data_IF_798356320569
#
_entry.id   IF_798356320569
#
_cell.length_a   1.000
_cell.length_b   1.000
_cell.length_c   1.000
_cell.angle_alpha   90.00
_cell.angle_beta   90.00
_cell.angle_gamma   90.00
#
_symmetry.space_group_name_H-M   'P 1'
#
loop_
_entity.id
_entity.type
_entity.pdbx_description
1 polymer ?
#
# COMPACT_ATOMS: atom_id res chain seq x y z
N UNK A 1 -1.27 16.24 -1.59
CA UNK A 1 -2.14 14.80 -0.37
C UNK A 1 -2.93 13.48 -1.00
N UNK A 2 -4.23 14.09 -1.78
CA UNK A 2 -4.88 12.74 -2.47
C UNK A 2 -4.06 12.51 -3.51
N UNK A 3 -3.50 12.62 -4.17
CA UNK A 3 -2.03 12.00 -5.30
C UNK A 3 -1.39 11.16 -4.42
N UNK A 4 -0.84 11.81 -3.56
CA UNK A 4 0.22 10.89 -2.40
C UNK A 4 -0.89 9.60 -1.81
N UNK A 5 -1.79 9.63 -1.26
CA UNK A 5 -2.39 8.74 -0.76
C UNK A 5 -3.18 7.52 -1.52
N UNK A 6 -3.22 8.39 -2.98
CA UNK A 6 -3.51 7.18 -4.09
C UNK A 6 -2.30 6.20 -4.90
N UNK A 7 -1.06 6.94 -4.47
CA UNK A 7 0.20 6.30 -4.95
C UNK A 7 0.35 5.66 -4.12
N UNK A 8 0.16 5.46 -2.75
CA UNK A 8 0.46 4.50 -1.67
C UNK A 8 -0.19 3.56 -1.64
N UNK A 9 -1.75 4.26 -1.34
CA UNK A 9 -2.87 2.62 -1.27
C UNK A 9 -2.84 1.96 -2.75
N UNK A 10 -2.73 2.28 -4.14
CA UNK A 10 -2.77 1.53 -5.45
C UNK A 10 -1.51 1.40 -5.72
N UNK A 11 -0.41 1.97 -5.66
CA UNK A 11 1.07 1.70 -6.33
C UNK A 11 1.22 2.22 -7.53
N UNK A 12 -0.10 2.04 -8.49
CA UNK A 12 -0.24 2.94 -9.64
C UNK A 12 -1.84 2.85 -10.21
N UNK A 13 -2.36 4.14 -10.21
CA UNK A 13 -3.65 4.71 -10.97
C UNK A 13 -3.47 5.03 -11.80
N UNK A 14 -4.37 5.23 -13.15
CA UNK A 14 -5.00 6.04 -13.78
C UNK A 14 -5.41 7.42 -13.25
N UNK A 15 -5.31 8.83 -14.31
CA UNK A 15 -5.93 10.09 -14.01
C UNK A 15 -7.46 9.92 -13.70
N UNK A 16 -7.83 8.82 -15.14
CA UNK A 16 -9.80 8.81 -15.05
C UNK A 16 -10.18 7.87 -13.41
N UNK A 17 -9.55 7.27 -12.95
CA UNK A 17 -9.63 6.23 -12.01
C UNK A 17 -9.54 7.13 -10.27
N UNK A 18 -8.08 8.36 -10.64
CA UNK A 18 -8.27 9.21 -9.69
C UNK A 18 -9.05 9.84 -9.83
N UNK A 19 -9.72 10.70 -10.86
CA UNK A 19 -10.43 11.53 -10.92
C UNK A 19 -11.74 10.95 -10.63
N UNK A 20 -12.10 10.08 -10.21
CA UNK A 20 -13.40 9.01 -10.06
C UNK A 20 -13.33 9.08 -8.93
N UNK A 21 -12.49 8.72 -7.82
CA UNK A 21 -12.50 9.22 -6.92
C UNK A 21 -12.74 10.33 -6.18
N UNK A 22 -11.90 11.03 -6.66
CA UNK A 22 -11.62 12.59 -6.08
C UNK A 22 -13.48 13.04 -6.26
N UNK A 23 -14.70 12.58 -7.59
CA UNK A 23 -15.59 12.91 -7.62
C UNK A 23 -16.66 12.53 -6.47
N UNK A 24 -15.81 11.34 -6.20
CA UNK A 24 -17.16 10.71 -4.82
C UNK A 24 -16.72 11.73 -3.67
N UNK A 25 -15.92 12.38 -3.51
CA UNK A 25 -15.91 12.53 -2.39
C UNK A 25 -15.84 13.91 -2.18
N UNK A 26 -16.36 14.55 -3.63
CA UNK A 26 -16.29 15.95 -3.67
C UNK A 26 -17.67 16.07 -5.49
N UNK A 27 -18.90 15.57 -4.73
CA UNK A 27 -19.50 15.21 -5.72
C UNK A 27 -20.23 17.04 -6.09
N UNK A 28 -20.61 17.95 -5.45
CA UNK A 28 -21.31 18.84 -5.88
C UNK A 28 -19.91 19.80 -6.17
N UNK A 29 -18.58 19.75 -6.29
CA UNK A 29 -17.28 20.36 -6.32
C UNK A 29 -17.38 20.51 -8.28
N UNK A 30 -17.13 21.78 -8.73
CA UNK A 30 -16.90 21.08 -10.03
C UNK A 30 -15.60 21.30 -10.47
N UNK A 31 -15.16 19.58 -9.91
CA UNK A 31 -14.00 19.54 -10.37
C UNK A 31 -13.59 18.94 -11.92
N UNK A 32 -12.95 19.78 -12.32
CA UNK A 32 -12.32 19.78 -13.83
C UNK A 32 -11.18 18.58 -14.16
N UNK A 33 -11.44 17.79 -14.49
CA UNK A 33 -9.83 16.59 -14.97
C UNK A 33 -9.05 17.46 -15.47
N UNK A 34 -9.23 18.39 -16.63
CA UNK A 34 -8.58 18.58 -17.10
C UNK A 34 -7.60 20.06 -16.47
N UNK A 35 -8.21 20.80 -15.35
CA UNK A 35 -7.54 21.53 -14.43
C UNK A 35 -6.92 20.87 -13.61
N UNK A 36 -6.61 19.21 -13.08
CA UNK A 36 -6.34 18.09 -12.09
C UNK A 36 -4.83 18.10 -13.09
N UNK A 37 -5.00 17.62 -13.87
CA UNK A 37 -3.95 17.29 -15.12
C UNK A 37 -3.09 18.57 -15.20
N UNK A 38 -3.53 19.76 -15.20
CA UNK A 38 -2.59 21.25 -15.92
C UNK A 38 -1.90 21.13 -14.86
N UNK A 39 -2.97 21.18 -13.42
CA UNK A 39 -2.11 21.49 -12.12
C UNK A 39 -1.10 20.62 -12.08
N UNK A 40 -0.91 19.15 -11.64
CA UNK A 40 -0.05 18.21 -12.09
C UNK A 40 1.07 18.52 -13.02
N UNK A 41 1.20 18.95 -14.01
CA UNK A 41 2.05 18.90 -15.32
C UNK A 41 2.92 20.65 -15.10
N UNK A 42 1.86 21.43 -14.28
CA UNK A 42 3.07 23.02 -14.11
C UNK A 42 3.40 22.88 -12.97
N UNK A 43 2.91 22.14 -11.70
CA UNK A 43 3.36 22.46 -10.38
C UNK A 43 4.82 21.77 -10.45
N UNK A 44 6.26 22.59 -9.85
CA UNK A 44 7.07 21.08 -9.56
C UNK A 44 6.67 20.30 -8.31
N UNK A 45 5.94 19.50 -9.31
CA UNK A 45 5.49 18.34 -8.08
C UNK A 45 6.40 17.57 -7.34
N UNK A 46 7.66 17.96 -6.42
CA UNK A 46 8.54 17.35 -5.73
C UNK A 46 7.67 16.63 -4.74
N UNK A 47 7.11 15.96 -4.97
CA UNK A 47 6.28 14.97 -3.84
C UNK A 47 7.69 13.67 -4.17
N UNK A 48 7.78 13.15 -2.60
CA UNK A 48 8.62 12.21 -2.83
C UNK A 48 8.42 10.57 -2.68
N UNK A 49 6.88 10.85 -2.91
CA UNK A 49 6.26 9.71 -2.53
C UNK A 49 5.82 9.41 -3.85
N UNK A 50 5.54 10.50 -5.11
CA UNK A 50 5.52 9.73 -6.08
C UNK A 50 5.20 10.40 -7.14
N UNK A 51 5.43 9.96 -8.46
CA UNK A 51 5.52 10.66 -9.56
C UNK A 51 4.41 10.57 -11.14
N UNK A 52 4.47 11.29 -11.72
CA UNK A 52 3.60 11.45 -12.72
C UNK A 52 4.27 10.84 -14.47
N UNK A 53 3.58 10.10 -14.88
CA UNK A 53 3.84 9.72 -15.96
C UNK A 53 2.61 8.84 -17.12
N UNK A 54 2.68 9.45 -18.57
CA UNK A 54 1.67 8.75 -19.47
C UNK A 54 0.37 8.74 -18.50
N UNK A 55 -0.39 10.40 -17.80
CA UNK A 55 -1.58 9.54 -17.79
C UNK A 55 -1.34 8.90 -16.33
N UNK A 56 -0.76 8.19 -15.76
CA UNK A 56 -0.55 7.19 -14.56
C UNK A 56 0.16 8.00 -13.27
N UNK A 57 0.01 7.98 -11.66
CA UNK A 57 0.02 8.66 -10.47
C UNK A 57 0.70 7.33 -10.51
N UNK A 58 2.12 7.30 -10.09
CA UNK A 58 3.12 5.74 -9.82
C UNK A 58 3.34 6.26 -8.50
N UNK A 59 3.73 4.82 -7.69
CA UNK A 59 4.51 5.25 -6.60
C UNK A 59 5.81 5.60 -6.86
N UNK A 60 6.51 6.35 -5.80
CA UNK A 60 8.19 6.17 -6.37
C UNK A 60 9.00 5.27 -6.53
N UNK A 61 8.45 4.13 -5.43
CA UNK A 61 9.08 2.90 -5.31
C UNK A 61 9.52 2.12 -6.45
N UNK A 62 8.34 2.08 -7.24
CA UNK A 62 8.25 1.62 -8.89
C UNK A 62 9.03 2.38 -10.02
N UNK A 63 10.53 1.52 -10.39
CA UNK A 63 11.09 2.16 -11.54
C UNK A 63 10.57 2.61 -12.75
N UNK A 64 11.01 3.56 -13.38
CA UNK A 64 10.52 3.43 -14.73
C UNK A 64 10.52 2.58 -15.90
N UNK A 65 11.39 1.57 -15.44
CA UNK A 65 11.39 0.23 -15.91
C UNK A 65 10.25 -0.77 -16.08
N UNK A 66 10.23 -0.24 -14.59
CA UNK A 66 9.44 -1.57 -14.15
C UNK A 66 7.19 -1.46 -14.19
N UNK A 67 7.08 -0.30 -14.82
CA UNK A 67 5.87 0.39 -14.77
C UNK A 67 4.97 -0.56 -15.84
N UNK A 68 5.45 -1.01 -16.79
CA UNK A 68 4.60 -1.88 -17.47
C UNK A 68 4.64 -3.07 -17.14
N UNK A 69 5.73 -3.49 -16.19
CA UNK A 69 5.29 -4.92 -15.40
C UNK A 69 4.62 -4.94 -14.38
N UNK A 70 4.61 -3.87 -13.90
CA UNK A 70 3.92 -3.44 -12.36
C UNK A 70 2.34 -3.35 -13.21
N UNK A 71 2.46 -2.42 -13.78
CA UNK A 71 0.78 -2.81 -14.16
C UNK A 71 -0.07 -3.44 -14.81
N UNK A 72 0.75 -4.48 -15.48
CA UNK A 72 0.57 -5.61 -16.10
C UNK A 72 0.11 -6.59 -14.75
N UNK A 73 0.88 -6.99 -13.94
CA UNK A 73 0.71 -7.43 -13.02
C UNK A 73 -0.81 -7.25 -11.87
N UNK A 74 -0.80 -5.69 -11.49
CA UNK A 74 -1.54 -5.20 -10.95
C UNK A 74 -3.18 -5.81 -11.95
N UNK A 75 -2.63 -5.41 -13.05
CA UNK A 75 -4.38 -5.92 -14.02
C UNK A 75 -4.68 -7.72 -14.10
N UNK A 76 -3.69 -7.83 -14.36
CA UNK A 76 -4.02 -9.74 -14.02
C UNK A 76 -4.42 -10.12 -12.69
N UNK A 77 -3.68 -10.08 -11.83
CA UNK A 77 -4.26 -9.92 -10.21
C UNK A 77 -5.42 -10.01 -9.65
N UNK A 78 -5.74 -8.16 -10.33
CA UNK A 78 -7.47 -7.83 -10.14
C UNK A 78 -7.78 -8.75 -11.19
N UNK A 79 -7.77 -9.32 -12.36
CA UNK A 79 -8.85 -9.96 -13.19
C UNK A 79 -9.26 -11.47 -12.58
N UNK A 80 -7.83 -11.91 -12.06
CA UNK A 80 -7.76 -13.37 -11.19
C UNK A 80 -9.08 -13.21 -10.14
N UNK A 81 -9.27 -12.17 -9.55
CA UNK A 81 -9.92 -11.88 -8.59
C UNK A 81 -11.16 -11.48 -8.46
N UNK A 82 -11.70 -11.02 -9.95
CA UNK A 82 -12.63 -10.47 -10.01
C UNK A 82 -13.03 -9.06 -9.96
N UNK A 83 -11.96 -8.36 -9.59
CA UNK A 83 -11.89 -7.55 -9.33
C UNK A 83 -11.98 -6.18 -10.31
N UNK A 84 -12.73 -5.55 -10.51
CA UNK A 84 -13.23 -4.66 -11.97
C UNK A 84 -12.69 -2.83 -11.48
N UNK A 85 -12.78 -2.58 -9.87
CA UNK A 85 -12.96 -1.39 -9.71
C UNK A 85 -11.68 -1.28 -8.53
N UNK A 86 -11.43 0.13 -8.47
CA UNK A 86 -10.08 0.38 -7.22
C UNK A 86 -11.74 0.51 -5.80
N UNK A 87 -10.81 -0.13 -4.98
CA UNK A 87 -11.54 0.07 -4.07
C UNK A 87 -11.68 1.75 -3.25
N UNK A 88 -12.67 2.05 -3.29
CA UNK A 88 -12.87 3.28 -2.66
C UNK A 88 -12.92 3.16 -1.28
N UNK A 89 -12.58 3.84 -0.38
CA UNK A 89 -12.61 4.02 0.84
C UNK A 89 -13.43 5.03 1.05
N UNK A 90 -13.64 5.57 2.47
CA UNK A 90 -14.15 6.41 3.20
C UNK A 90 -13.10 7.53 2.93
N UNK A 91 -13.10 8.71 2.28
CA UNK A 91 -12.28 9.93 2.41
C UNK A 91 -11.27 10.37 3.76
N UNK A 92 -12.13 9.90 4.68
CA UNK A 92 -10.89 10.34 6.43
C UNK A 92 -10.25 9.28 6.05
N UNK A 93 -10.34 8.00 5.60
CA UNK A 93 -8.86 6.46 5.60
C UNK A 93 -8.54 6.76 4.70
N UNK A 94 -8.65 7.09 3.48
CA UNK A 94 -8.30 6.98 2.50
C UNK A 94 -6.99 8.16 2.15
N UNK A 95 -6.79 9.37 3.31
CA UNK A 95 -5.92 10.41 3.38
C UNK A 95 -5.28 9.75 4.21
N UNK A 96 -5.41 8.79 5.29
CA UNK A 96 -4.16 8.31 6.01
C UNK A 96 -3.28 7.80 5.49
N UNK A 97 -3.34 7.23 3.94
CA UNK A 97 -2.41 6.71 3.03
C UNK A 97 -1.31 8.40 2.86
N UNK A 98 -1.44 9.20 3.14
CA UNK A 98 -0.80 10.44 2.73
C UNK A 98 0.52 10.50 3.43
N UNK A 99 -0.10 9.89 4.83
CA UNK A 99 1.40 9.52 5.99
C UNK A 99 2.26 8.45 5.70
N UNK A 100 3.36 8.75 5.16
CA UNK A 100 4.40 7.93 5.07
C UNK A 100 4.62 6.90 6.05
N UNK A 101 3.91 7.06 7.47
CA UNK A 101 4.10 6.25 8.60
C UNK A 101 2.88 5.48 8.69
N UNK A 102 2.31 5.70 7.98
CA UNK A 102 0.78 5.11 8.10
C UNK A 102 0.70 3.76 7.91
N UNK A 103 0.46 2.71 8.32
CA UNK A 103 -0.39 1.29 8.60
C UNK A 103 -1.60 1.06 8.92
N UNK A 104 -2.33 0.01 8.33
CA UNK A 104 -3.66 -0.43 8.70
C UNK A 104 -3.57 -1.29 9.87
N UNK A 105 -4.31 -1.06 10.72
CA UNK A 105 -4.83 -2.32 11.93
C UNK A 105 -5.71 -3.41 11.93
N UNK A 106 -5.10 -4.06 12.76
CA UNK A 106 -5.56 -5.63 12.01
C UNK A 106 -5.25 -6.35 13.38
N UNK A 107 -5.96 -7.85 13.61
CA UNK A 107 -5.22 -8.45 14.42
C UNK A 107 -4.04 -9.32 13.86
N UNK A 108 -4.00 -9.37 13.15
CA UNK A 108 -2.20 -10.04 12.69
C UNK A 108 -1.31 -9.06 12.78
N UNK A 109 -1.82 -7.56 12.16
CA UNK A 109 -0.78 -6.65 12.78
C UNK A 109 -0.96 -6.31 14.12
N UNK A 110 -1.51 -6.71 15.04
CA UNK A 110 -1.03 -6.22 16.28
C UNK A 110 -0.60 -7.57 16.68
N UNK A 111 -0.70 -9.34 16.16
CA UNK A 111 0.03 -9.93 16.98
C UNK A 111 1.51 -9.74 16.58
N UNK A 112 1.68 -9.61 15.04
CA UNK A 112 3.45 -8.97 14.89
C UNK A 112 3.77 -8.21 15.42
N UNK A 113 3.31 -7.33 16.02
CA UNK A 113 3.76 -5.81 16.99
C UNK A 113 3.93 -6.53 18.17
N UNK A 114 3.08 -7.25 19.04
CA UNK A 114 3.38 -7.42 19.97
C UNK A 114 4.48 -8.87 19.92
N UNK A 115 4.57 -9.60 19.14
CA UNK A 115 6.20 -10.45 18.52
C UNK A 115 7.20 -9.87 18.56
N UNK A 116 7.09 -8.32 18.07
CA UNK A 116 8.67 -7.78 17.80
C UNK A 116 8.93 -6.81 19.53
N UNK A 117 7.77 -6.41 20.15
CA UNK A 117 8.16 -5.98 21.51
C UNK A 117 8.17 -6.39 22.31
N UNK A 118 7.50 -7.97 22.52
CA UNK A 118 7.57 -8.62 23.60
C UNK A 118 8.20 -10.35 23.93
N UNK A 119 8.40 -10.77 22.52
CA UNK A 119 9.38 -11.74 22.20
C UNK A 119 10.84 -11.12 21.50
N UNK A 120 10.88 -10.16 20.73
CA UNK A 120 12.16 -10.15 20.63
C UNK A 120 12.52 -8.97 21.55
N UNK A 121 12.05 -8.00 22.48
CA UNK A 121 12.27 -6.92 23.21
C UNK A 121 13.14 -5.79 22.33
N UNK A 122 12.15 -5.52 21.03
CA UNK A 122 12.86 -4.20 20.32
C UNK A 122 11.81 -3.27 21.06
N UNK A 123 12.74 -1.98 20.91
CA UNK A 123 12.33 -0.89 21.27
C UNK A 123 11.15 -0.50 20.49
N UNK A 124 10.03 0.42 21.19
CA UNK A 124 8.63 0.79 20.42
C UNK A 124 9.08 1.76 19.28
N UNK A 125 10.03 2.34 19.18
CA UNK A 125 10.21 3.00 17.97
C UNK A 125 10.89 2.21 16.93
N UNK A 126 11.81 1.40 16.96
CA UNK A 126 11.90 0.27 16.02
C UNK A 126 11.09 -0.14 15.74
N UNK A 127 10.06 -0.88 16.68
CA UNK A 127 8.90 -1.69 16.27
C UNK A 127 7.97 -0.74 15.37
N UNK A 128 7.86 0.54 15.16
CA UNK A 128 7.19 1.27 14.54
C UNK A 128 8.12 1.39 13.31
N UNK A 129 9.38 1.47 13.16
CA UNK A 129 9.40 1.80 11.82
C UNK A 129 9.83 0.15 11.05
N UNK A 130 9.77 -0.64 11.59
CA UNK A 130 9.87 -1.76 11.44
C UNK A 130 8.07 -2.49 10.79
N UNK A 131 6.89 -2.10 11.26
CA UNK A 131 5.84 -2.26 11.11
C UNK A 131 5.53 -1.35 9.54
N UNK A 132 6.28 -0.16 9.74
CA UNK A 132 5.66 0.37 8.30
C UNK A 132 6.20 0.01 7.45
N UNK A 133 7.97 -0.39 7.34
CA UNK A 133 8.62 -1.12 6.78
C UNK A 133 7.58 -2.37 5.88
N UNK A 134 7.36 -3.13 6.41
CA UNK A 134 6.67 -4.86 6.66
C UNK A 134 5.22 -4.56 6.18
N UNK A 135 4.62 -3.15 6.65
CA UNK A 135 3.38 -3.45 5.72
C UNK A 135 3.71 -2.87 4.42
N UNK A 136 4.39 -1.95 4.08
CA UNK A 136 4.72 -1.19 2.25
C UNK A 136 5.38 -2.49 1.83
N UNK A 137 5.73 -3.53 2.55
CA UNK A 137 6.68 -4.81 1.56
C UNK A 137 5.32 -5.81 1.40
N UNK A 138 4.14 -6.02 2.21
CA UNK A 138 2.83 -6.39 2.13
C UNK A 138 1.82 -5.73 0.91
N UNK A 139 1.90 -4.38 0.94
CA UNK A 139 1.04 -3.33 0.28
C UNK A 139 1.99 -3.59 -1.09
N UNK A 140 3.17 -3.86 -1.51
CA UNK A 140 3.50 -3.71 -2.57
C UNK A 140 3.87 -5.00 -3.76
N UNK A 141 3.12 -5.99 -2.66
CA UNK A 141 3.12 -7.43 -2.79
C UNK A 141 4.64 -8.33 -2.99
N UNK A 142 5.67 -7.54 -2.37
CA UNK A 142 7.27 -7.81 -2.49
C UNK A 142 7.28 -9.73 -1.26
N UNK A 143 7.74 -10.06 -1.87
CA UNK A 143 7.71 -11.61 -1.22
C UNK A 143 8.31 -11.46 -0.02
N UNK A 144 7.58 -12.32 1.74
CA UNK A 144 7.64 -11.93 2.62
C UNK A 144 9.38 -12.43 3.11
N UNK A 145 9.68 -13.08 2.88
CA UNK A 145 11.29 -13.05 2.63
C UNK A 145 12.51 -11.66 3.18
N UNK A 146 11.17 -10.51 2.25
CA UNK A 146 11.80 -9.42 2.51
C UNK A 146 12.04 -8.57 4.42
N UNK A 147 10.92 -9.03 5.00
CA UNK A 147 11.05 -8.66 6.09
C UNK A 147 11.98 -9.20 7.40
N UNK A 148 12.46 -10.52 6.83
CA UNK A 148 13.60 -11.21 7.41
C UNK A 148 15.14 -10.20 7.29
N UNK A 149 15.22 -9.52 5.65
CA UNK A 149 16.00 -8.25 5.54
C UNK A 149 16.11 -7.10 5.81
N UNK A 150 14.73 -6.97 6.76
CA UNK A 150 14.49 -5.55 7.29
C UNK A 150 14.78 -5.10 8.56
N UNK A 151 14.63 -6.43 9.11
CA UNK A 151 15.52 -6.61 10.65
C UNK A 151 17.06 -6.94 10.56
N UNK A 152 17.52 -7.58 9.53
CA UNK A 152 18.60 -7.79 9.83
C UNK A 152 19.81 -6.14 8.78
N UNK A 153 19.21 -5.87 8.37
CA UNK A 153 19.48 -4.19 7.95
C UNK A 153 19.66 -3.14 9.61
N UNK A 154 18.41 -3.90 10.40
CA UNK A 154 18.73 -3.08 11.53
C UNK A 154 19.29 -4.27 12.47
N UNK A 155 20.25 -4.82 12.09
CA UNK A 155 21.09 -5.24 12.89
C UNK A 155 20.78 -6.49 14.18
N UNK A 156 19.29 -6.50 13.46
CA UNK A 156 18.86 -7.60 14.90
C UNK A 156 19.11 -8.89 14.02
N UNK A 157 19.70 -9.86 15.04
CA UNK A 157 20.12 -11.10 14.94
C UNK A 157 18.78 -11.97 15.80
N UNK A 158 18.62 -12.74 15.04
CA UNK A 158 17.51 -13.52 15.37
C UNK A 158 17.49 -15.49 14.44
N UNK A 159 17.26 -16.45 15.76
CA UNK A 159 17.89 -17.38 15.32
C UNK A 159 16.52 -18.30 14.29
N UNK A 160 16.90 -19.86 14.12
CA UNK A 160 15.79 -20.71 12.67
C UNK A 160 13.83 -20.23 13.96
N UNK A 161 14.10 -20.44 14.86
CA UNK A 161 12.95 -20.50 15.20
C UNK A 161 12.39 -19.03 15.53
N UNK A 162 13.14 -17.82 15.67
CA UNK A 162 12.12 -16.51 15.52
C UNK A 162 11.75 -16.69 14.19
N UNK A 163 12.51 -16.72 12.79
CA UNK A 163 12.68 -17.04 12.05
C UNK A 163 11.08 -17.32 10.85
N UNK A 164 10.92 -18.73 11.47
CA UNK A 164 9.57 -19.29 11.46
C UNK A 164 8.16 -18.55 12.21
N UNK A 165 8.99 -17.78 13.40
CA UNK A 165 7.24 -17.05 14.07
C UNK A 165 7.50 -15.55 13.06
N UNK A 166 8.36 -14.93 12.71
CA UNK A 166 8.03 -14.15 11.80
C UNK A 166 7.50 -14.33 10.81
N UNK A 167 7.91 -15.03 10.25
CA UNK A 167 7.52 -15.58 9.31
C UNK A 167 5.88 -15.70 8.81
N UNK A 168 5.60 -16.49 10.11
CA UNK A 168 4.06 -16.96 10.28
C UNK A 168 3.21 -15.24 10.92
N UNK A 169 3.62 -15.23 11.87
CA UNK A 169 3.15 -13.39 12.11
C UNK A 169 2.78 -12.54 10.58
N UNK A 170 3.75 -12.91 9.87
CA UNK A 170 3.75 -11.87 8.34
C UNK A 170 2.61 -12.03 8.01
N UNK A 171 2.52 -13.97 7.53
CA UNK A 171 1.19 -14.63 6.86
C UNK A 171 0.35 -13.88 7.56
N UNK A 172 -0.07 -14.00 8.72
CA UNK A 172 -1.26 -13.60 9.50
C UNK A 172 -1.29 -12.19 9.25
N UNK A 173 -0.79 -11.23 9.06
CA UNK A 173 -0.56 -9.68 8.86
C UNK A 173 -1.23 -9.53 7.66
N UNK A 174 -0.99 -10.06 6.61
CA UNK A 174 -0.97 -9.73 5.24
C UNK A 174 -2.66 -9.74 4.42
N UNK A 175 -3.84 -10.19 5.47
CA UNK A 175 -5.20 -10.12 4.90
C UNK A 175 -5.63 -9.33 5.75
N UNK A 176 -4.42 -8.05 6.65
CA UNK A 176 -5.09 -7.06 7.15
C UNK A 176 -4.56 -5.80 6.59
N UNK A 177 -3.80 -5.94 5.60
CA UNK A 177 -2.93 -5.17 4.80
C UNK A 177 -3.92 -5.15 3.52
N UNK A 178 -4.31 -3.62 2.91
CA UNK A 178 -4.29 -3.32 1.89
C UNK A 178 -2.77 -2.99 0.63
N UNK A 179 -3.27 -4.18 -0.67
CA UNK A 179 -2.19 -4.43 -1.87
C UNK A 179 -2.83 -3.54 -3.20
N UNK A 180 -1.52 -3.52 -3.75
CA UNK A 180 -1.35 -2.78 -4.95
C UNK A 180 -2.20 -4.03 -6.01
N UNK A 181 -2.24 -5.04 -5.87
CA UNK A 181 -2.23 -5.98 -6.94
C UNK A 181 -4.02 -6.40 -6.34
N UNK A 182 -4.42 -6.12 -5.45
CA UNK A 182 -5.85 -6.53 -5.17
C UNK A 182 -6.41 -5.16 -5.21
N UNK A 183 -5.98 -3.72 -6.02
CA UNK A 183 -6.51 -2.66 -5.93
C UNK A 183 -7.17 -1.90 -4.70
N UNK A 184 -6.71 -2.17 -3.70
CA UNK A 184 -6.87 -1.33 -2.96
C UNK A 184 -7.62 -2.19 -1.56
N UNK A 185 -8.27 -3.31 -1.93
CA UNK A 185 -8.64 -3.98 -0.98
C UNK A 185 -8.04 -4.72 -0.22
N UNK A 186 -7.97 -5.20 0.76
CA UNK A 186 -7.61 -6.19 1.89
C UNK A 186 -7.76 -7.78 2.35
N UNK A 187 -6.86 -8.56 2.18
CA UNK A 187 -7.75 -9.62 2.01
C UNK A 187 -8.54 -10.36 2.76
N UNK A 188 -9.55 -9.74 3.55
CA UNK A 188 -10.61 -9.98 4.20
C UNK A 188 -11.40 -9.47 3.28
N UNK A 189 -11.86 -8.46 2.54
CA UNK A 189 -12.69 -7.64 1.47
C UNK A 189 -12.52 -9.04 0.56
N UNK A 190 -11.26 -9.35 -0.28
CA UNK A 190 -11.31 -10.09 -1.66
C UNK A 190 -12.13 -11.58 -1.03
N UNK A 191 -11.19 -12.11 0.25
CA UNK A 191 -12.34 -13.13 0.51
C UNK A 191 -13.87 -13.32 0.19
N UNK A 192 -14.42 -11.93 0.88
CA UNK A 192 -15.96 -12.02 0.69
C UNK A 192 -16.39 -11.53 -0.24
N UNK A 193 -15.77 -11.03 -1.34
CA UNK A 193 -15.62 -11.17 -2.84
C UNK A 193 -16.25 -12.05 -3.24
N UNK A 194 -15.45 -13.21 -3.15
CA UNK A 194 -15.15 -14.53 -3.76
C UNK A 194 -16.27 -15.51 -3.71
N UNK A 195 -16.68 -15.27 -2.14
CA UNK A 195 -18.01 -15.84 -1.32
C UNK A 195 -19.35 -15.58 -2.21
N UNK A 196 -19.89 -14.50 -2.64
CA UNK A 196 -20.72 -13.13 -3.29
C UNK A 196 -20.81 -13.75 -4.86
#
# INVERSE_FOLDING_TARGET
MHARAAATLYGIISFDNFFRILKDYYPEDPINKEYIMRYFWTSENNDPTYYIRDELIIHASISSGEIEETWAEIKRNATKDRLIQYRILPQKEFLKYANPSFYEDGDGVRMMKSYLSDDLEISEEDVEEIMVEMAFIIRSDAVPTYIMTALERRGFAYGKKCELALMTNGCEMEPDIRRWTTLGYNGHEVAKLRLS
#
